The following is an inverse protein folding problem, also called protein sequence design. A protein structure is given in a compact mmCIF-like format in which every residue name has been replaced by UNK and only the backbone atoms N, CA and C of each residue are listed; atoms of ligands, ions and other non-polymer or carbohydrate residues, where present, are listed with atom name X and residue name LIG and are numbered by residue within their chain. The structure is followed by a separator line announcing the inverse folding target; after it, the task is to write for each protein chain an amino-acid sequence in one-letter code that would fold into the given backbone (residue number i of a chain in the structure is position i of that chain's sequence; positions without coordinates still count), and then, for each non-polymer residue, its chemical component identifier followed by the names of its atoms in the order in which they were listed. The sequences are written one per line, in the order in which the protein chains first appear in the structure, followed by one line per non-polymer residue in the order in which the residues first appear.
data_IF_188697901680
#
_entry.id   IF_188697901680
#
_cell.length_a   1.000
_cell.length_b   1.000
_cell.length_c   1.000
_cell.angle_alpha   90.00
_cell.angle_beta   90.00
_cell.angle_gamma   90.00
#
_symmetry.space_group_name_H-M   'P 1'
#
loop_
_entity.id
_entity.type
_entity.pdbx_description
1 polymer ?
#
# COMPACT_ATOMS: atom_id res chain seq x y z
N UNK A 1 5.30 -6.49 6.47
CA UNK A 1 6.09 -4.95 6.56
C UNK A 1 6.24 -4.52 7.96
N UNK A 2 6.95 -5.07 9.13
CA UNK A 2 7.22 -4.78 10.25
C UNK A 2 8.47 -3.69 10.16
N UNK A 3 8.09 -2.57 10.71
CA UNK A 3 9.07 -1.26 11.01
C UNK A 3 9.16 -0.65 9.55
N UNK A 4 8.74 -0.88 8.59
CA UNK A 4 8.68 -0.89 7.26
C UNK A 4 7.99 0.56 6.18
N UNK A 5 8.17 1.32 5.89
CA UNK A 5 7.40 2.33 5.69
C UNK A 5 7.96 3.03 3.24
N UNK A 6 7.07 2.28 2.92
CA UNK A 6 7.40 2.68 1.25
C UNK A 6 6.28 3.49 0.94
N UNK A 7 7.16 4.05 0.24
CA UNK A 7 6.44 5.53 -0.15
C UNK A 7 6.47 5.41 -2.14
N UNK A 8 5.32 6.00 -3.07
CA UNK A 8 5.49 5.62 -4.44
C UNK A 8 4.90 7.67 -4.80
N UNK A 9 5.92 7.91 -5.47
CA UNK A 9 5.35 9.33 -5.50
C UNK A 9 5.61 9.68 -7.06
N UNK A 10 4.63 10.11 -7.98
CA UNK A 10 4.56 10.38 -9.03
C UNK A 10 3.45 10.20 -9.26
N UNK A 11 3.11 10.25 -10.89
CA UNK A 11 1.73 10.51 -11.57
C UNK A 11 0.29 9.42 -11.12
N UNK A 12 -0.31 8.67 -12.07
CA UNK A 12 -1.14 7.80 -11.67
C UNK A 12 -0.42 6.41 -12.03
N UNK A 13 0.36 6.32 -12.77
CA UNK A 13 1.75 5.02 -13.10
C UNK A 13 1.94 4.47 -11.52
N UNK A 14 2.54 5.85 -11.13
CA UNK A 14 3.30 5.70 -9.87
C UNK A 14 2.25 4.68 -8.73
N UNK A 15 1.09 5.29 -9.00
CA UNK A 15 -0.45 4.57 -7.89
C UNK A 15 -0.83 3.58 -8.56
N UNK A 16 -0.58 2.92 -9.61
CA UNK A 16 -0.68 1.59 -10.10
C UNK A 16 0.31 0.15 -9.94
N UNK A 17 1.34 0.80 -9.55
CA UNK A 17 2.49 0.00 -9.48
C UNK A 17 2.10 0.02 -7.75
N UNK A 18 1.90 1.02 -7.02
CA UNK A 18 1.63 1.02 -5.33
C UNK A 18 0.52 -0.02 -5.27
N UNK A 19 -0.32 -0.01 -5.69
CA UNK A 19 -1.80 -0.96 -5.88
C UNK A 19 -1.63 -2.51 -6.50
N UNK A 20 -0.63 -2.39 -7.45
CA UNK A 20 -0.11 -3.89 -7.34
C UNK A 20 0.87 -4.53 -6.29
N UNK A 21 1.77 -4.01 -5.48
CA UNK A 21 2.43 -4.32 -4.73
C UNK A 21 1.62 -4.51 -3.46
N UNK A 22 0.80 -3.58 -2.80
CA UNK A 22 -0.49 -4.05 -1.92
C UNK A 22 -1.14 -5.44 -2.47
N UNK A 23 -1.79 -5.60 -3.40
CA UNK A 23 -2.47 -7.19 -3.72
C UNK A 23 -0.84 -8.06 -3.34
N UNK A 24 0.09 -8.15 -3.79
CA UNK A 24 1.11 -8.99 -3.78
C UNK A 24 1.29 -9.17 -1.97
N UNK A 25 1.26 -8.33 -1.74
CA UNK A 25 1.73 -8.90 -0.24
C UNK A 25 0.35 -9.14 0.31
N UNK A 26 -0.94 -8.33 0.44
CA UNK A 26 -2.02 -9.08 0.59
C UNK A 26 -2.26 -10.60 0.12
N UNK A 27 -2.01 -11.26 -0.72
CA UNK A 27 -2.13 -12.34 -1.51
C UNK A 27 -0.89 -13.42 -0.28
N UNK A 28 0.23 -12.99 0.11
CA UNK A 28 1.69 -13.64 0.81
C UNK A 28 1.09 -13.16 2.11
N UNK A 29 0.14 -12.49 2.90
CA UNK A 29 -0.16 -12.13 3.80
C UNK A 29 -1.63 -12.12 4.55
N UNK A 30 -2.75 -13.46 3.86
CA UNK A 30 -4.06 -13.30 3.66
C UNK A 30 -4.91 -13.04 4.84
N UNK A 31 -3.74 -13.57 6.20
CA UNK A 31 -4.37 -12.85 7.89
C UNK A 31 -4.04 -11.39 8.59
N UNK A 32 -3.65 -11.13 7.56
CA UNK A 32 -3.15 -9.50 7.86
C UNK A 32 -4.22 -8.71 8.35
N UNK A 33 -4.28 -7.98 9.67
CA UNK A 33 -5.06 -6.71 9.41
C UNK A 33 -4.39 -5.67 8.91
N UNK A 34 -5.54 -5.03 7.77
CA UNK A 34 -5.01 -3.30 7.00
C UNK A 34 -5.52 -2.58 7.20
N UNK A 35 -5.29 -1.33 6.76
CA UNK A 35 -5.80 -0.19 7.22
C UNK A 35 -5.46 0.92 5.65
N UNK A 36 -7.06 1.27 4.96
CA UNK A 36 -6.18 2.40 4.17
C UNK A 36 -7.05 3.54 4.78
N UNK A 37 -6.36 4.91 4.18
CA UNK A 37 -6.57 5.90 4.44
C UNK A 37 -6.13 6.77 2.97
N UNK A 38 -7.34 7.24 2.49
CA UNK A 38 -6.93 8.04 1.26
C UNK A 38 -7.69 9.29 1.25
N UNK A 39 -6.66 10.12 0.98
CA UNK A 39 -6.84 11.76 0.29
C UNK A 39 -6.09 12.01 -0.60
N UNK A 40 -6.56 13.14 -1.02
CA UNK A 40 -6.15 13.81 -2.00
C UNK A 40 -4.81 14.77 -1.73
N UNK A 41 -3.68 14.95 -1.76
CA UNK A 41 -2.54 13.93 -2.33
C UNK A 41 -2.44 12.23 -2.04
N UNK A 42 -2.77 12.39 -0.56
CA UNK A 42 -1.73 11.12 -0.50
C UNK A 42 -2.60 9.75 0.28
N UNK A 43 -2.63 9.13 -0.27
CA UNK A 43 -3.24 7.40 -0.01
C UNK A 43 -2.29 6.23 0.98
N UNK A 44 -2.55 5.82 1.83
CA UNK A 44 -1.52 5.51 3.16
C UNK A 44 -2.33 4.00 3.03
N UNK A 45 -1.60 2.98 3.07
CA UNK A 45 -2.07 1.16 3.31
C UNK A 45 -1.00 0.78 4.10
N UNK A 46 -1.61 0.81 5.51
CA UNK A 46 -0.65 -0.27 6.49
C UNK A 46 -1.32 -1.64 6.75
N UNK A 47 -0.11 -2.69 7.08
CA UNK A 47 -0.57 -3.98 7.31
C UNK A 47 -0.46 -3.65 8.83
N UNK A 48 -0.92 -4.00 9.98
CA UNK A 48 -1.16 -4.15 11.13
C UNK A 48 -0.59 -5.15 11.99
#
# INVERSE_FOLDING_TARGET
MKEKTVMFVGDSLGRNQWQSLICMLSAAAPHAQTQLVSGDPLSIFTFL
#
